data_IF_055116344367
#
_entry.id   IF_055116344367
#
_cell.length_a   1.000
_cell.length_b   1.000
_cell.length_c   1.000
_cell.angle_alpha   90.00
_cell.angle_beta   90.00
_cell.angle_gamma   90.00
#
_symmetry.space_group_name_H-M   'P 1'
#
loop_
_entity.id
_entity.type
_entity.pdbx_description
1 polymer ?
#
# COMPACT_ATOMS: atom_id res chain seq x y z
N UNK A 1 109.97 -6.12 -58.00
CA UNK A 1 109.42 -6.22 -59.09
C UNK A 1 107.84 -7.49 -58.53
N UNK A 2 106.56 -6.59 -58.58
CA UNK A 2 105.97 -6.09 -59.51
C UNK A 2 105.63 -7.02 -60.67
N UNK A 3 104.33 -7.06 -61.35
CA UNK A 3 103.55 -7.72 -62.47
C UNK A 3 104.03 -9.46 -62.23
N UNK A 4 103.61 -10.02 -62.27
CA UNK A 4 101.68 -10.45 -62.93
C UNK A 4 101.05 -11.63 -62.23
N UNK A 5 99.72 -11.02 -61.65
CA UNK A 5 98.72 -11.80 -62.41
C UNK A 5 97.35 -10.80 -61.50
N UNK A 6 96.78 -10.01 -62.11
CA UNK A 6 96.12 -9.63 -63.68
C UNK A 6 95.42 -10.37 -64.91
N UNK A 7 94.73 -11.48 -63.95
CA UNK A 7 93.32 -12.58 -64.14
C UNK A 7 92.60 -12.95 -63.50
N UNK A 8 91.91 -11.65 -62.84
CA UNK A 8 91.36 -11.83 -62.20
C UNK A 8 89.70 -10.66 -61.79
N UNK A 9 90.06 -9.99 -62.60
CA UNK A 9 89.57 -8.31 -62.23
C UNK A 9 88.80 -7.85 -63.81
N UNK A 10 87.88 -8.36 -64.09
CA UNK A 10 87.53 -8.21 -64.95
C UNK A 10 85.72 -9.04 -65.13
N UNK A 11 85.27 -10.11 -64.26
CA UNK A 11 84.64 -11.11 -65.37
C UNK A 11 83.33 -10.84 -63.76
N UNK A 12 83.02 -9.58 -62.55
CA UNK A 12 82.27 -9.10 -62.11
C UNK A 12 81.72 -8.00 -61.95
N UNK A 13 81.79 -7.11 -63.25
CA UNK A 13 81.34 -5.83 -63.36
C UNK A 13 80.10 -5.92 -64.05
N UNK A 14 78.88 -6.59 -64.03
CA UNK A 14 77.89 -6.65 -64.30
C UNK A 14 76.46 -6.76 -63.37
N UNK A 15 76.53 -5.96 -62.53
CA UNK A 15 75.32 -6.11 -61.74
C UNK A 15 75.33 -4.19 -60.91
N UNK A 16 74.84 -3.26 -61.02
CA UNK A 16 75.06 -2.06 -60.89
C UNK A 16 73.49 -0.77 -60.51
N UNK A 17 73.72 0.03 -59.70
CA UNK A 17 73.18 1.07 -59.18
C UNK A 17 71.66 0.59 -57.87
N UNK A 18 72.10 0.85 -57.05
CA UNK A 18 70.42 0.91 -56.04
C UNK A 18 70.99 1.46 -54.50
N UNK A 19 70.90 2.85 -55.08
CA UNK A 19 70.88 3.91 -53.61
C UNK A 19 71.35 4.25 -52.89
N UNK A 20 72.20 5.37 -52.17
CA UNK A 20 72.09 5.41 -50.67
C UNK A 20 70.77 6.20 -50.21
N UNK A 21 70.54 6.25 -48.74
CA UNK A 21 70.74 6.95 -47.63
C UNK A 21 70.98 6.15 -46.18
N UNK A 22 71.19 6.86 -45.24
CA UNK A 22 71.51 8.49 -44.77
C UNK A 22 71.76 8.04 -43.69
N UNK A 23 72.68 9.10 -42.88
CA UNK A 23 73.29 9.23 -41.67
C UNK A 23 71.89 9.48 -40.45
N UNK A 24 71.90 8.34 -39.42
CA UNK A 24 71.01 8.44 -38.32
C UNK A 24 71.26 9.35 -37.51
N UNK A 25 70.61 10.42 -37.73
CA UNK A 25 70.39 11.73 -36.34
C UNK A 25 69.83 10.74 -35.23
N UNK A 26 71.19 10.89 -34.41
CA UNK A 26 70.31 10.53 -32.65
C UNK A 26 68.88 11.64 -32.29
N UNK A 27 67.86 10.85 -32.64
CA UNK A 27 66.97 11.81 -31.96
C UNK A 27 67.35 11.70 -30.22
N UNK A 28 67.28 13.21 -29.77
CA UNK A 28 67.36 13.46 -28.57
C UNK A 28 66.14 12.96 -27.94
N UNK A 29 65.94 12.15 -27.28
CA UNK A 29 64.59 11.84 -26.44
C UNK A 29 64.31 12.79 -25.46
N UNK A 30 63.65 14.17 -25.57
CA UNK A 30 62.93 14.95 -24.37
C UNK A 30 62.31 13.88 -23.83
N UNK A 31 62.89 14.32 -22.32
CA UNK A 31 62.04 13.09 -21.60
C UNK A 31 60.57 13.27 -21.76
N UNK A 32 59.44 12.47 -21.78
CA UNK A 32 58.29 12.07 -22.01
C UNK A 32 57.91 13.12 -21.08
N UNK A 33 56.77 13.87 -20.91
CA UNK A 33 55.90 14.45 -19.95
C UNK A 33 55.51 13.67 -18.71
N UNK A 34 55.98 13.77 -17.46
CA UNK A 34 55.21 12.86 -16.94
C UNK A 34 53.87 12.95 -16.69
N UNK A 35 53.37 12.28 -17.23
CA UNK A 35 51.93 12.03 -17.13
C UNK A 35 51.44 11.59 -15.57
N UNK A 36 51.11 12.81 -15.53
CA UNK A 36 50.61 12.58 -13.57
C UNK A 36 49.32 11.44 -14.06
N UNK A 37 49.35 10.17 -12.86
CA UNK A 37 48.83 9.11 -13.08
C UNK A 37 47.82 9.68 -12.90
N UNK A 38 45.99 9.10 -13.32
CA UNK A 38 44.89 9.53 -13.35
C UNK A 38 44.51 9.13 -11.91
N UNK A 39 44.20 9.48 -10.87
CA UNK A 39 43.68 9.31 -9.57
C UNK A 39 42.68 7.37 -9.64
N UNK A 40 43.20 6.78 -8.42
CA UNK A 40 42.72 5.41 -8.46
C UNK A 40 41.25 5.48 -8.38
N UNK A 41 40.68 6.48 -7.76
CA UNK A 41 39.33 6.79 -7.89
C UNK A 41 38.85 7.98 -8.43
N UNK A 42 37.60 8.41 -9.04
CA UNK A 42 37.34 9.45 -9.41
C UNK A 42 37.21 10.44 -8.06
N UNK A 43 37.27 11.80 -8.01
CA UNK A 43 36.93 12.54 -6.82
C UNK A 43 35.84 13.07 -6.31
N UNK A 44 35.02 12.94 -7.67
CA UNK A 44 33.25 13.05 -7.74
C UNK A 44 32.64 12.14 -6.67
N UNK A 45 32.71 10.73 -6.62
CA UNK A 45 32.49 9.44 -6.40
C UNK A 45 32.52 9.88 -4.88
N UNK A 46 33.80 10.00 -4.73
CA UNK A 46 34.31 10.32 -3.07
C UNK A 46 33.52 11.52 -2.55
N UNK A 47 33.47 12.02 -3.21
CA UNK A 47 32.70 13.01 -2.54
C UNK A 47 31.17 13.04 -2.35
N UNK A 48 30.67 12.32 -3.21
CA UNK A 48 29.02 12.08 -3.11
C UNK A 48 28.94 10.60 -2.69
N UNK A 49 29.90 10.32 -2.21
CA UNK A 49 29.67 8.74 -1.24
C UNK A 49 29.60 9.74 0.25
N UNK A 50 30.84 10.43 0.71
CA UNK A 50 31.02 11.38 2.00
C UNK A 50 30.42 11.56 2.18
N UNK A 51 29.11 13.00 1.35
CA UNK A 51 28.27 13.41 1.47
C UNK A 51 26.76 12.84 1.95
N UNK A 52 26.69 11.79 1.37
CA UNK A 52 25.39 10.84 1.59
C UNK A 52 25.73 10.23 3.08
N UNK A 53 26.85 9.62 3.32
CA UNK A 53 27.23 8.86 4.64
C UNK A 53 27.18 10.47 5.92
N UNK A 54 27.49 11.30 5.23
CA UNK A 54 27.59 12.40 6.50
C UNK A 54 25.87 12.93 6.40
N UNK A 55 25.01 13.36 5.83
CA UNK A 55 23.62 12.93 5.83
C UNK A 55 23.00 11.71 6.06
N UNK A 56 23.37 11.20 6.51
CA UNK A 56 23.12 9.71 6.88
C UNK A 56 23.09 9.53 8.66
N UNK A 57 24.34 9.87 9.12
CA UNK A 57 25.02 10.42 10.51
C UNK A 57 24.10 11.27 11.05
N UNK A 58 23.58 12.19 10.19
CA UNK A 58 22.97 13.61 11.09
C UNK A 58 21.22 12.78 11.20
N UNK A 59 20.89 11.84 10.72
CA UNK A 59 19.77 11.33 11.23
C UNK A 59 19.48 10.47 12.73
N UNK A 60 18.31 10.83 13.23
CA UNK A 60 18.19 10.00 14.82
C UNK A 60 17.81 8.70 14.91
N UNK A 61 17.49 8.27 13.49
CA UNK A 61 17.02 7.00 13.88
C UNK A 61 17.82 5.63 13.86
N UNK A 62 18.93 6.07 14.00
CA UNK A 62 20.16 5.34 13.25
C UNK A 62 20.70 3.95 14.98
N UNK A 63 20.69 2.69 14.45
CA UNK A 63 21.27 2.21 15.73
C UNK A 63 22.83 2.25 16.20
N UNK A 64 22.99 2.27 17.49
CA UNK A 64 24.89 2.93 17.91
C UNK A 64 25.52 1.58 16.95
N UNK A 65 25.20 0.84 16.67
CA UNK A 65 26.00 -0.20 15.86
C UNK A 65 25.96 0.27 14.28
N UNK A 66 24.81 1.00 13.62
CA UNK A 66 24.48 1.09 12.55
C UNK A 66 25.47 2.89 12.56
N UNK A 67 25.27 3.38 13.34
CA UNK A 67 26.30 4.66 13.46
C UNK A 67 27.29 4.69 13.62
N UNK A 68 28.08 3.99 14.49
CA UNK A 68 29.10 3.38 13.96
C UNK A 68 30.52 2.86 12.97
N UNK A 69 29.13 2.03 12.38
CA UNK A 69 29.77 1.41 10.95
C UNK A 69 29.75 2.59 9.74
N UNK A 70 29.22 3.81 9.81
CA UNK A 70 28.37 4.84 8.66
C UNK A 70 29.84 5.62 9.24
N UNK A 71 30.20 5.73 10.42
CA UNK A 71 31.30 6.94 10.73
C UNK A 71 32.95 6.22 10.43
N UNK A 72 32.84 5.18 10.42
CA UNK A 72 34.18 3.96 10.27
C UNK A 72 34.27 4.38 8.05
N UNK A 73 33.04 3.77 7.72
CA UNK A 73 33.12 4.41 6.40
C UNK A 73 33.34 5.43 5.82
N UNK A 74 32.64 6.43 6.49
CA UNK A 74 32.67 7.99 6.45
C UNK A 74 34.45 8.06 6.06
N UNK A 75 34.75 7.54 7.32
CA UNK A 75 36.79 8.28 7.89
C UNK A 75 37.54 7.27 6.53
N UNK A 76 36.76 6.27 6.68
CA UNK A 76 37.85 5.55 5.46
C UNK A 76 37.89 6.06 3.97
N UNK A 77 36.54 6.56 3.26
CA UNK A 77 36.19 7.27 2.22
C UNK A 77 37.19 9.00 2.10
N UNK A 78 37.03 9.53 3.37
CA UNK A 78 38.10 10.69 3.48
C UNK A 78 39.41 10.19 3.63
N UNK A 79 39.69 9.43 4.23
CA UNK A 79 40.97 8.93 3.77
C UNK A 79 41.38 8.30 2.64
N UNK A 80 40.53 7.32 1.52
CA UNK A 80 40.66 7.51 0.16
C UNK A 80 41.11 8.60 -0.63
N UNK A 81 39.89 10.04 0.02
CA UNK A 81 40.08 11.20 -0.80
C UNK A 81 41.24 12.08 -0.28
N UNK A 82 41.59 11.83 0.49
CA UNK A 82 42.94 12.59 1.00
C UNK A 82 43.99 11.89 0.40
N UNK A 83 44.06 10.70 0.24
CA UNK A 83 44.92 9.93 -0.50
C UNK A 83 44.97 9.83 -2.32
N UNK A 84 43.85 10.40 -2.76
CA UNK A 84 43.72 10.71 -4.03
C UNK A 84 44.30 11.47 -4.49
N UNK A 85 44.55 12.69 -3.78
CA UNK A 85 45.14 13.76 -4.09
C UNK A 85 47.17 14.00 -4.03
N UNK A 86 47.38 12.23 -4.18
CA UNK A 86 49.06 12.54 -3.73
C UNK A 86 49.67 11.41 -4.29
N UNK A 87 51.18 11.35 -3.97
CA UNK A 87 51.70 9.96 -4.30
C UNK A 87 52.71 9.36 -3.19
N UNK A 88 52.26 8.44 -3.01
CA UNK A 88 52.16 7.40 -1.96
C UNK A 88 53.28 6.33 -1.39
N UNK A 89 53.94 5.94 -0.84
CA UNK A 89 53.96 4.86 0.12
C UNK A 89 53.18 3.99 0.18
N UNK A 90 53.22 2.38 -0.08
CA UNK A 90 53.13 1.55 -0.12
C UNK A 90 52.14 0.91 1.26
N UNK A 91 52.86 1.18 2.18
CA UNK A 91 52.29 1.10 3.74
C UNK A 91 50.74 1.77 4.02
N UNK A 92 50.79 3.08 3.24
CA UNK A 92 49.64 3.69 3.43
C UNK A 92 48.35 2.99 2.87
N UNK A 93 48.72 2.73 1.05
CA UNK A 93 47.47 2.23 0.35
C UNK A 93 47.08 0.62 1.56
N UNK A 94 48.27 0.28 2.09
CA UNK A 94 48.22 -1.36 2.62
C UNK A 94 47.00 -1.06 3.93
N UNK A 95 46.96 0.09 4.51
CA UNK A 95 45.94 0.95 5.62
C UNK A 95 44.61 1.01 5.31
N UNK A 96 44.35 1.60 4.00
CA UNK A 96 43.04 2.49 3.47
C UNK A 96 42.78 0.70 2.65
N UNK A 97 43.24 -0.70 2.41
CA UNK A 97 42.73 -1.64 1.70
C UNK A 97 42.25 -2.18 2.81
N UNK A 98 43.26 -2.30 3.91
CA UNK A 98 42.43 -2.85 5.41
C UNK A 98 40.85 -2.45 6.14
N UNK A 99 41.11 -1.17 5.85
CA UNK A 99 40.04 -0.35 6.42
C UNK A 99 38.27 -0.60 5.69
N UNK A 100 38.69 -0.22 4.19
CA UNK A 100 37.89 -1.01 3.77
C UNK A 100 37.23 -2.37 3.66
N UNK A 101 38.18 -3.31 3.69
CA UNK A 101 37.69 -4.99 4.13
C UNK A 101 37.07 -5.30 4.94
N UNK A 102 37.73 -4.46 6.18
CA UNK A 102 37.54 -4.81 7.28
C UNK A 102 35.87 -4.44 7.57
N UNK A 103 35.26 -2.92 6.84
CA UNK A 103 34.24 -2.56 6.59
C UNK A 103 33.05 -2.99 5.90
N UNK A 104 33.73 -4.08 5.14
CA UNK A 104 33.04 -4.66 3.93
C UNK A 104 32.86 -5.51 4.40
N UNK A 105 33.32 -6.32 5.28
CA UNK A 105 32.80 -7.78 5.79
C UNK A 105 31.89 -7.67 7.01
N UNK A 106 32.06 -5.97 7.91
CA UNK A 106 31.26 -6.08 8.96
C UNK A 106 29.65 -5.72 8.72
N UNK A 107 29.53 -4.89 6.95
CA UNK A 107 27.93 -4.34 6.45
C UNK A 107 27.85 -5.85 5.91
N UNK A 108 28.31 -6.75 5.25
CA UNK A 108 28.10 -8.23 4.72
C UNK A 108 27.59 -9.15 6.03
N UNK A 109 28.26 -9.22 7.33
CA UNK A 109 27.80 -9.78 8.25
C UNK A 109 26.55 -9.45 8.88
N UNK A 110 26.37 -8.08 9.38
CA UNK A 110 24.87 -7.29 9.10
C UNK A 110 24.03 -7.67 8.56
N UNK A 111 24.04 -7.51 6.90
CA UNK A 111 22.90 -7.48 6.29
C UNK A 111 22.46 -9.11 5.67
N UNK A 112 23.74 -10.08 6.32
CA UNK A 112 23.38 -11.55 6.06
C UNK A 112 22.61 -12.11 7.76
N UNK A 113 22.96 -11.40 8.97
CA UNK A 113 22.20 -11.34 9.73
C UNK A 113 20.93 -11.16 9.89
N UNK A 114 20.34 -9.90 9.40
CA UNK A 114 18.94 -9.34 9.53
C UNK A 114 18.65 -10.25 8.24
N UNK A 115 18.96 -10.91 7.11
CA UNK A 115 18.47 -11.92 6.46
C UNK A 115 17.80 -12.99 7.51
N UNK A 116 18.73 -13.29 8.00
CA UNK A 116 18.35 -14.81 9.15
C UNK A 116 17.22 -14.38 9.96
N UNK A 117 17.33 -13.49 10.57
CA UNK A 117 16.25 -12.59 11.35
C UNK A 117 14.61 -12.91 10.90
N UNK A 118 15.15 -12.13 9.76
CA UNK A 118 13.59 -12.24 8.63
C UNK A 118 13.47 -13.41 8.43
N UNK A 119 14.11 -14.59 7.87
CA UNK A 119 13.75 -15.45 7.67
C UNK A 119 13.43 -16.19 8.98
N UNK A 120 13.82 -16.10 10.15
CA UNK A 120 13.02 -16.56 11.54
C UNK A 120 11.91 -16.33 12.02
N UNK A 121 10.92 -15.12 11.88
CA UNK A 121 9.49 -14.81 11.64
C UNK A 121 8.80 -15.15 10.53
N UNK A 122 9.26 -15.78 9.24
CA UNK A 122 7.97 -16.13 8.45
C UNK A 122 7.02 -17.13 8.94
N UNK A 123 7.76 -18.61 9.72
CA UNK A 123 7.22 -19.57 9.44
C UNK A 123 6.10 -19.54 11.02
N UNK A 124 6.31 -18.16 11.67
CA UNK A 124 5.34 -17.98 12.89
C UNK A 124 3.92 -16.95 11.70
N UNK A 125 4.18 -15.91 11.28
CA UNK A 125 3.53 -15.30 10.61
C UNK A 125 2.57 -16.28 9.46
N UNK A 126 3.17 -17.20 8.57
CA UNK A 126 2.59 -18.09 8.10
C UNK A 126 1.08 -19.20 9.35
N UNK A 127 1.88 -19.22 10.05
CA UNK A 127 1.22 -20.38 11.04
C UNK A 127 0.07 -19.40 11.86
N UNK A 128 0.75 -17.98 11.82
CA UNK A 128 -0.61 -17.41 12.60
C UNK A 128 -1.48 -16.71 11.87
N UNK A 129 -1.28 -16.20 10.39
CA UNK A 129 -2.20 -16.35 9.25
C UNK A 129 -3.52 -17.39 8.93
N UNK A 130 -2.49 -18.47 9.05
CA UNK A 130 -3.19 -20.15 8.73
C UNK A 130 -4.55 -20.61 10.09
N UNK A 131 -4.34 -19.87 10.73
CA UNK A 131 -5.06 -20.10 12.40
C UNK A 131 -5.95 -18.67 12.49
N UNK A 132 -6.05 -17.68 12.10
CA UNK A 132 -6.47 -16.80 11.66
C UNK A 132 -7.56 -17.00 10.62
N UNK A 133 -7.16 -17.30 9.25
CA UNK A 133 -8.00 -17.77 8.41
C UNK A 133 -9.36 -18.49 8.86
N UNK A 134 -8.38 -19.27 9.14
CA UNK A 134 -10.13 -20.60 10.23
C UNK A 134 -10.21 -20.36 10.71
N UNK A 135 -10.35 -19.22 12.15
CA UNK A 135 -10.89 -18.40 12.50
C UNK A 135 -12.00 -17.98 11.59
N UNK A 136 -11.89 -16.72 10.35
CA UNK A 136 -13.05 -16.50 10.01
C UNK A 136 -13.61 -17.10 9.40
N UNK A 137 -13.29 -18.45 8.54
CA UNK A 137 -14.14 -19.39 8.16
C UNK A 137 -14.96 -19.96 8.66
N UNK A 138 -14.53 -20.56 10.43
CA UNK A 138 -15.09 -20.99 11.21
C UNK A 138 -16.58 -19.82 12.11
N UNK A 139 -16.00 -19.24 11.46
CA UNK A 139 -16.85 -17.82 12.19
C UNK A 139 -18.57 -17.52 11.04
N UNK A 140 -17.83 -17.12 9.87
CA UNK A 140 -18.65 -17.06 9.26
C UNK A 140 -19.84 -18.33 8.79
N UNK A 141 -19.13 -19.77 8.54
CA UNK A 141 -20.07 -20.73 8.62
C UNK A 141 -21.02 -20.73 9.64
N UNK A 142 -20.43 -20.31 11.00
CA UNK A 142 -21.51 -19.96 11.95
C UNK A 142 -22.37 -18.82 11.96
N UNK A 143 -22.35 -18.09 11.01
CA UNK A 143 -23.11 -17.21 10.80
C UNK A 143 -22.62 -15.73 11.63
N UNK A 144 -21.56 -16.09 12.32
CA UNK A 144 -21.55 -14.62 13.26
C UNK A 144 -20.40 -13.92 12.29
N UNK A 145 -21.36 -12.73 11.33
CA UNK A 145 -20.56 -12.17 11.04
C UNK A 145 -19.81 -10.80 11.65
N UNK A 146 -20.22 -11.01 12.70
CA UNK A 146 -19.86 -9.63 14.05
C UNK A 146 -18.52 -10.78 14.11
N UNK A 147 -18.13 -11.49 14.23
CA UNK A 147 -17.04 -12.30 14.47
C UNK A 147 -15.94 -12.34 13.38
N UNK A 148 -16.81 -12.60 11.85
CA UNK A 148 -15.78 -12.33 10.97
C UNK A 148 -15.41 -10.88 10.98
N UNK A 149 -16.21 -9.79 10.78
CA UNK A 149 -15.31 -8.68 10.67
C UNK A 149 -14.64 -8.24 11.57
N UNK A 150 -14.14 -8.84 12.79
CA UNK A 150 -13.48 -8.65 14.04
C UNK A 150 -12.13 -9.43 13.87
N UNK A 151 -12.29 -10.62 13.58
CA UNK A 151 -10.94 -11.75 12.96
C UNK A 151 -10.52 -10.62 11.96
N UNK A 152 -10.86 -9.99 10.50
CA UNK A 152 -10.68 -9.99 9.90
C UNK A 152 -9.75 -8.34 10.30
N UNK A 153 -10.52 -7.86 10.72
CA UNK A 153 -9.76 -6.27 11.27
C UNK A 153 -8.19 -6.86 12.17
N UNK A 154 -8.54 -7.46 12.75
CA UNK A 154 -7.45 -8.09 13.55
C UNK A 154 -6.37 -8.88 12.59
N UNK A 155 -6.47 -9.29 11.92
CA UNK A 155 -5.44 -10.07 10.07
C UNK A 155 -5.19 -8.90 9.84
N UNK A 156 -5.65 -7.68 9.42
CA UNK A 156 -5.47 -6.38 8.76
C UNK A 156 -4.58 -5.84 9.77
N UNK A 157 -4.96 -5.72 10.73
CA UNK A 157 -4.04 -4.72 12.45
C UNK A 157 -2.78 -5.75 11.92
N UNK A 158 -2.24 -7.08 12.17
CA UNK A 158 -1.52 -7.84 12.22
C UNK A 158 -0.28 -7.85 11.41
N UNK A 159 -0.51 -8.34 10.56
CA UNK A 159 -0.18 -8.76 9.10
C UNK A 159 -0.35 -7.54 7.53
N UNK A 160 -1.10 -6.81 8.03
CA UNK A 160 -0.85 -5.86 7.46
C UNK A 160 -2.08 -5.78 6.20
N UNK A 161 -2.20 -4.70 5.30
CA UNK A 161 -3.59 -5.10 4.38
C UNK A 161 -3.48 -6.26 3.35
N UNK A 162 -2.47 -6.17 2.96
CA UNK A 162 -2.82 -7.60 1.81
C UNK A 162 -2.45 -8.61 2.57
N UNK A 163 -2.83 -9.07 3.39
CA UNK A 163 -2.75 -10.24 4.50
C UNK A 163 -4.91 -10.73 4.30
N UNK A 164 -5.60 -9.76 3.82
CA UNK A 164 -7.02 -9.98 3.65
C UNK A 164 -7.12 -10.65 2.07
N UNK A 165 -6.45 -12.30 1.93
CA UNK A 165 -6.64 -12.92 0.61
C UNK A 165 -8.20 -12.33 -0.15
N UNK A 166 -8.40 -12.59 -1.11
CA UNK A 166 -9.98 -12.45 -1.95
C UNK A 166 -10.46 -13.16 -1.61
N UNK A 167 -10.25 -14.15 -1.20
CA UNK A 167 -11.93 -15.22 -0.18
C UNK A 167 -11.76 -14.80 0.99
N UNK A 168 -11.05 -14.19 2.12
CA UNK A 168 -11.14 -13.76 3.23
C UNK A 168 -11.95 -12.50 2.79
N UNK A 169 -11.13 -11.76 2.33
CA UNK A 169 -11.65 -10.14 1.97
C UNK A 169 -13.26 -10.29 1.29
N UNK A 170 -13.94 -11.37 0.59
CA UNK A 170 -15.06 -11.76 -0.08
C UNK A 170 -16.18 -11.98 1.09
N UNK A 171 -15.76 -12.77 2.44
CA UNK A 171 -16.63 -13.26 3.56
C UNK A 171 -16.59 -12.02 4.12
N UNK A 172 -15.47 -10.93 4.52
CA UNK A 172 -15.61 -9.96 5.16
C UNK A 172 -16.48 -8.59 4.40
N UNK A 173 -16.78 -8.54 3.01
CA UNK A 173 -17.26 -8.10 2.67
C UNK A 173 -19.14 -8.28 2.89
N UNK A 174 -19.48 -9.57 2.85
CA UNK A 174 -20.50 -10.39 2.73
C UNK A 174 -21.46 -9.85 4.26
N UNK A 175 -20.34 -10.22 5.04
CA UNK A 175 -20.47 -10.26 6.38
C UNK A 175 -20.78 -8.66 7.23
N UNK A 176 -19.89 -7.64 6.20
CA UNK A 176 -20.52 -6.28 6.37
C UNK A 176 -21.73 -5.49 5.65
N UNK A 177 -22.48 -6.48 4.44
CA UNK A 177 -23.34 -6.62 4.24
C UNK A 177 -24.36 -6.90 4.81
N UNK A 178 -24.52 -8.15 5.62
CA UNK A 178 -25.13 -8.30 6.63
C UNK A 178 -25.50 -7.74 7.86
N UNK A 179 -24.48 -7.08 7.97
CA UNK A 179 -24.65 -5.55 9.11
C UNK A 179 -25.26 -4.90 9.14
N UNK A 180 -25.32 -4.35 7.41
CA UNK A 180 -26.10 -3.40 6.78
C UNK A 180 -25.14 -2.20 6.33
N UNK A 181 -23.32 -2.56 6.63
CA UNK A 181 -22.75 -1.84 6.09
C UNK A 181 -22.35 -1.74 4.48
N UNK A 182 -23.03 -1.43 3.72
CA UNK A 182 -23.26 -2.25 2.28
C UNK A 182 -22.32 -1.42 1.56
N UNK A 183 -22.14 -0.13 1.61
CA UNK A 183 -21.09 0.73 1.03
C UNK A 183 -19.32 0.32 0.75
N UNK A 184 -19.31 -0.28 1.89
CA UNK A 184 -17.57 -0.68 2.12
C UNK A 184 -17.83 -2.03 1.87
N UNK A 185 -18.66 -3.23 1.91
CA UNK A 185 -18.93 -4.26 1.11
C UNK A 185 -18.54 -4.13 -0.58
N UNK A 186 -19.42 -3.15 -0.57
CA UNK A 186 -19.51 -2.78 -2.23
C UNK A 186 -18.25 -2.16 -2.51
N UNK A 187 -16.84 -1.33 -1.86
CA UNK A 187 -16.23 -1.08 -2.37
C UNK A 187 -14.85 -1.93 -1.59
N UNK A 188 -14.80 -2.71 -0.64
CA UNK A 188 -14.14 -3.82 -1.00
C UNK A 188 -14.24 -4.64 -2.13
N UNK A 189 -15.62 -5.39 -2.38
CA UNK A 189 -15.92 -5.96 -3.50
C UNK A 189 -15.06 -5.63 -4.67
N UNK A 190 -15.71 -4.69 -5.27
CA UNK A 190 -14.98 -3.60 -6.40
C UNK A 190 -13.46 -3.66 -6.41
N UNK A 191 -13.16 -3.83 -5.56
CA UNK A 191 -11.32 -3.70 -5.17
C UNK A 191 -10.63 -5.43 -5.67
N UNK A 192 -11.91 -6.36 -5.12
CA UNK A 192 -11.09 -8.02 -5.39
C UNK A 192 -11.71 -8.03 -6.51
N UNK A 193 -12.54 -7.66 -7.45
CA UNK A 193 -13.67 -8.36 -8.80
C UNK A 193 -12.12 -8.70 -10.05
N UNK A 194 -11.26 -8.14 -10.02
CA UNK A 194 -10.24 -8.42 -10.93
C UNK A 194 -9.31 -9.39 -10.69
N UNK A 195 -9.39 -9.83 -8.91
CA UNK A 195 -8.24 -11.16 -8.68
C UNK A 195 -9.56 -12.36 -8.74
N UNK A 196 -10.76 -12.01 -8.76
CA UNK A 196 -11.94 -12.95 -8.83
C UNK A 196 -12.24 -13.60 -10.02
N UNK A 197 -11.79 -12.35 -10.88
CA UNK A 197 -11.94 -12.89 -12.80
C UNK A 197 -10.73 -13.82 -13.39
N UNK A 198 -10.13 -13.68 -12.43
CA UNK A 198 -8.59 -14.36 -12.82
C UNK A 198 -8.16 -16.04 -11.89
N UNK A 199 -8.64 -16.09 -11.08
CA UNK A 199 -8.96 -17.38 -10.24
C UNK A 199 -10.20 -18.64 -10.67
N UNK A 200 -9.49 -19.86 -10.40
CA UNK A 200 -10.02 -20.49 -11.46
C UNK A 200 -11.64 -21.04 -10.70
N UNK A 201 -11.95 -21.43 -9.49
CA UNK A 201 -12.92 -22.06 -8.73
C UNK A 201 -13.78 -21.25 -7.62
N UNK A 202 -14.62 -20.42 -8.46
CA UNK A 202 -15.24 -19.84 -7.36
C UNK A 202 -16.74 -19.63 -7.45
N UNK A 203 -17.59 -20.63 -7.55
CA UNK A 203 -18.96 -20.02 -8.04
C UNK A 203 -19.62 -19.59 -6.80
N UNK A 204 -19.79 -20.26 -5.72
CA UNK A 204 -20.44 -19.48 -4.17
C UNK A 204 -20.07 -18.28 -4.11
N UNK A 205 -18.64 -17.54 -4.50
CA UNK A 205 -18.39 -16.62 -4.38
C UNK A 205 -19.33 -15.24 -5.41
N UNK A 206 -19.01 -15.65 -6.72
CA UNK A 206 -19.73 -15.11 -7.60
C UNK A 206 -21.39 -14.92 -6.95
N UNK A 207 -21.70 -15.96 -6.60
CA UNK A 207 -23.28 -16.07 -5.91
C UNK A 207 -23.27 -15.03 -5.41
N UNK A 208 -23.03 -15.34 -4.59
CA UNK A 208 -23.04 -13.65 -2.93
C UNK A 208 -22.34 -12.14 -3.55
N UNK A 209 -21.70 -12.25 -4.71
CA UNK A 209 -21.50 -11.27 -4.90
C UNK A 209 -22.84 -10.21 -6.14
N UNK A 210 -23.59 -11.94 -6.89
CA UNK A 210 -24.43 -10.97 -7.20
C UNK A 210 -25.99 -10.86 -6.28
N UNK A 211 -25.69 -11.96 -5.12
CA UNK A 211 -27.27 -11.56 -4.06
C UNK A 211 -26.68 -9.83 -3.54
N UNK A 212 -25.45 -9.43 -3.48
CA UNK A 212 -25.23 -8.08 -2.60
C UNK A 212 -25.35 -6.93 -3.86
N UNK A 213 -25.04 -7.18 -5.31
CA UNK A 213 -25.37 -6.11 -6.64
C UNK A 213 -26.90 -6.15 -6.54
N UNK A 214 -27.72 -7.11 -6.11
CA UNK A 214 -29.03 -7.12 -6.17
C UNK A 214 -29.79 -6.23 -5.06
N UNK A 215 -29.23 -6.50 -3.71
CA UNK A 215 -29.27 -5.41 -2.43
C UNK A 215 -28.89 -4.15 -2.13
N UNK A 216 -27.89 -3.87 -3.17
CA UNK A 216 -27.22 -2.38 -3.73
C UNK A 216 -28.13 -1.83 -4.76
N UNK A 217 -29.27 -2.53 -5.70
CA UNK A 217 -30.35 -2.12 -6.68
C UNK A 217 -29.24 -2.21 -8.07
N UNK A 218 -28.04 -2.87 -8.28
CA UNK A 218 -27.35 -2.53 -9.48
C UNK A 218 -28.11 -4.19 -10.17
N UNK A 219 -28.89 -3.97 -10.61
CA UNK A 219 -29.40 -5.50 -11.29
C UNK A 219 -29.00 -5.49 -12.62
N UNK A 220 -28.16 -4.73 -12.97
CA UNK A 220 -27.38 -4.99 -14.45
C UNK A 220 -26.65 -5.76 -14.30
N UNK A 221 -25.53 -4.83 -13.42
CA UNK A 221 -24.23 -5.89 -13.16
C UNK A 221 -24.81 -7.48 -12.46
N UNK A 222 -25.78 -7.53 -11.55
CA UNK A 222 -26.07 -8.90 -11.26
C UNK A 222 -26.74 -9.61 -11.67
N UNK A 223 -26.69 -8.93 -13.12
CA UNK A 223 -27.40 -10.34 -14.30
C UNK A 223 -25.82 -10.65 -14.90
N UNK A 224 -25.22 -9.63 -15.23
CA UNK A 224 -23.87 -10.24 -15.92
C UNK A 224 -22.79 -10.93 -14.69
N UNK A 225 -22.62 -10.96 -13.51
CA UNK A 225 -22.56 -11.78 -12.82
C UNK A 225 -23.03 -13.19 -12.67
N UNK A 226 -24.28 -13.23 -12.65
CA UNK A 226 -24.85 -14.41 -12.94
C UNK A 226 -24.82 -15.31 -14.21
N UNK A 227 -25.03 -14.54 -15.44
CA UNK A 227 -24.41 -15.21 -16.76
C UNK A 227 -23.09 -15.76 -16.55
N UNK A 228 -22.14 -15.09 -16.17
CA UNK A 228 -21.14 -15.09 -15.76
C UNK A 228 -20.67 -16.76 -14.62
N UNK A 229 -21.41 -16.47 -13.26
CA UNK A 229 -21.62 -18.16 -13.13
C UNK A 229 -22.24 -19.26 -13.47
N UNK A 230 -23.64 -18.80 -14.09
CA UNK A 230 -23.98 -19.82 -14.91
C UNK A 230 -23.16 -20.57 -16.33
N UNK A 231 -22.46 -19.39 -16.76
CA UNK A 231 -21.42 -20.19 -17.76
C UNK A 231 -20.55 -21.37 -16.97
N UNK A 232 -19.70 -20.79 -16.01
CA UNK A 232 -18.92 -21.69 -15.18
C UNK A 232 -19.37 -22.59 -14.45
N UNK A 233 -20.55 -22.67 -14.00
CA UNK A 233 -21.39 -24.02 -13.63
C UNK A 233 -21.89 -25.00 -14.71
N UNK A 234 -21.95 -24.81 -16.13
CA UNK A 234 -22.07 -25.55 -17.06
C UNK A 234 -20.68 -26.16 -17.85
N UNK A 235 -19.83 -25.32 -17.35
CA UNK A 235 -18.36 -26.08 -17.64
C UNK A 235 -17.97 -27.10 -16.76
N UNK A 236 -18.24 -26.58 -15.41
CA UNK A 236 -17.81 -27.82 -14.12
C UNK A 236 -18.90 -28.62 -14.67
N UNK A 237 -20.62 -28.58 -14.93
CA UNK A 237 -21.31 -30.03 -15.30
C UNK A 237 -21.01 -30.46 -16.38
N UNK A 238 -19.92 -29.96 -17.42
CA UNK A 238 -19.15 -30.55 -18.95
C UNK A 238 -18.45 -31.77 -18.40
N UNK A 239 -17.54 -31.17 -17.10
CA UNK A 239 -16.47 -31.86 -16.96
C UNK A 239 -16.57 -33.68 -15.93
N UNK A 240 -17.90 -32.88 -14.89
CA UNK A 240 -18.55 -33.93 -14.53
C UNK A 240 -19.11 -34.93 -14.99
N UNK A 241 -19.61 -34.92 -15.78
CA UNK A 241 -20.42 -35.48 -17.39
C UNK A 241 -19.71 -36.63 -18.19
N UNK A 242 -18.21 -35.46 -18.46
CA UNK A 242 -17.15 -36.48 -18.71
C UNK A 242 -16.30 -37.17 -17.72
N UNK A 243 -16.58 -37.23 -16.52
CA UNK A 243 -15.83 -37.84 -15.36
C UNK A 243 -16.84 -39.20 -15.07
N UNK A 244 -18.10 -38.43 -15.19
CA UNK A 244 -18.93 -39.94 -14.54
C UNK A 244 -18.91 -41.01 -15.69
N UNK A 245 -18.91 -40.40 -17.14
CA UNK A 245 -18.68 -41.16 -18.39
C UNK A 245 -17.11 -42.17 -18.52
N UNK A 246 -16.68 -41.63 -17.47
CA UNK A 246 -15.06 -42.49 -17.94
C UNK A 246 -15.04 -43.14 -16.51
N UNK A 247 -15.80 -42.75 -15.03
CA UNK A 247 -15.64 -43.67 -14.41
C UNK A 247 -16.57 -45.50 -14.83
N UNK A 248 -17.94 -44.65 -15.62
CA UNK A 248 -19.04 -45.60 -16.26
C UNK A 248 -18.28 -46.32 -17.45
N UNK A 249 -16.80 -46.30 -17.57
CA UNK A 249 -16.36 -47.22 -18.56
C UNK A 249 -14.94 -47.34 -17.95
N UNK A 250 -14.68 -47.37 -16.98
CA UNK A 250 -13.14 -48.02 -16.08
C UNK A 250 -14.17 -49.18 -15.90
N UNK A 251 -13.07 -50.14 -16.30
CA UNK A 251 -13.44 -51.47 -15.80
C UNK A 251 -13.74 -51.62 -14.64
N UNK A 252 -14.50 -52.03 -13.91
CA UNK A 252 -15.02 -52.65 -12.44
C UNK A 252 -13.98 -54.37 -12.33
N UNK A 253 -13.36 -54.42 -12.08
CA UNK A 253 -12.72 -55.34 -11.39
C UNK A 253 -13.39 -56.15 -10.39
N UNK A 254 -14.17 -56.80 -10.51
CA UNK A 254 -14.97 -57.65 -9.26
C UNK A 254 -16.26 -56.73 -8.43
N UNK A 255 -17.76 -56.43 -9.07
CA UNK A 255 -18.18 -56.87 -8.35
C UNK A 255 -19.48 -57.16 -8.97
N UNK A 256 -20.28 -58.04 -9.21
CA UNK A 256 -21.88 -58.76 -10.18
C UNK A 256 -22.53 -57.83 -9.13
N UNK A 257 -23.61 -57.30 -10.24
CA UNK A 257 -25.23 -57.17 -10.54
C UNK A 257 -26.22 -57.60 -9.22
N UNK A 258 -26.51 -56.54 -8.43
CA UNK A 258 -28.47 -56.68 -8.66
C UNK A 258 -29.05 -55.58 -8.65
N UNK A 259 -29.91 -55.41 -9.77
CA UNK A 259 -30.87 -54.45 -9.35
C UNK A 259 -32.22 -54.36 -10.19
N UNK A 260 -33.77 -53.92 -10.01
CA UNK A 260 -34.36 -53.62 -8.94
C UNK A 260 -35.73 -53.98 -8.52
N UNK A 261 -36.93 -53.67 -8.64
CA UNK A 261 -37.80 -53.57 -7.39
C UNK A 261 -39.70 -53.76 -7.75
N UNK A 262 -40.04 -53.81 -7.06
CA UNK A 262 -40.79 -52.74 -6.11
C UNK A 262 -41.84 -53.15 -5.05
N UNK A 263 -43.02 -52.68 -4.55
CA UNK A 263 -44.16 -52.49 -4.25
C UNK A 263 -44.24 -52.17 -2.31
N UNK A 264 -44.92 -51.53 -2.05
CA UNK A 264 -46.37 -50.18 -2.30
C UNK A 264 -46.75 -49.59 -1.42
N UNK A 265 -47.56 -48.77 -1.79
CA UNK A 265 -48.56 -47.71 -1.67
C UNK A 265 -49.12 -47.88 -0.10
N UNK A 266 -49.44 -46.75 0.53
CA UNK A 266 -50.45 -47.15 1.17
C UNK A 266 -51.24 -45.73 1.84
N UNK A 267 -52.31 -44.85 1.61
CA UNK A 267 -52.69 -44.18 1.78
C UNK A 267 -52.44 -42.85 3.52
N UNK A 268 -53.18 -41.19 2.57
CA UNK A 268 -53.87 -40.40 3.14
C UNK A 268 -54.50 -40.67 4.91
N UNK A 269 -54.39 -39.13 5.94
CA UNK A 269 -55.57 -39.33 5.73
C UNK A 269 -55.18 -37.85 6.40
N UNK A 270 -55.75 -36.99 6.42
CA UNK A 270 -56.12 -35.28 7.47
C UNK A 270 -57.09 -35.68 8.49
N UNK A 271 -56.62 -35.25 9.77
CA UNK A 271 -57.66 -34.42 10.85
C UNK A 271 -57.53 -33.01 11.08
N UNK A 272 -58.18 -31.85 11.40
CA UNK A 272 -58.47 -30.49 11.17
C UNK A 272 -58.19 -29.93 12.77
N UNK A 273 -57.38 -29.12 12.97
CA UNK A 273 -57.44 -27.73 13.25
C UNK A 273 -58.91 -28.26 14.84
N UNK A 274 -58.35 -27.55 16.22
CA UNK A 274 -59.42 -26.72 16.90
C UNK A 274 -58.41 -25.62 17.15
N UNK A 275 -59.13 -24.32 16.82
CA UNK A 275 -58.57 -23.21 17.90
C UNK A 275 -59.05 -22.61 19.31
N UNK A 276 -58.53 -22.22 20.40
CA UNK A 276 -59.28 -22.10 21.43
C UNK A 276 -58.86 -20.52 22.04
N UNK A 277 -59.43 -19.47 22.13
CA UNK A 277 -59.28 -17.84 21.99
C UNK A 277 -59.40 -17.47 23.34
N UNK A 278 -58.09 -16.26 23.95
CA UNK A 278 -59.03 -15.25 24.93
C UNK A 278 -58.08 -14.10 24.74
N UNK A 279 -58.93 -12.97 24.98
CA UNK A 279 -58.99 -11.86 24.68
C UNK A 279 -58.40 -11.15 25.68
N UNK A 280 -57.66 -10.44 25.11
CA UNK A 280 -56.85 -8.28 26.15
C UNK A 280 -57.02 -7.59 25.36
N UNK A 281 -58.11 -6.50 25.19
CA UNK A 281 -58.72 -5.45 24.52
C UNK A 281 -58.03 -4.59 25.21
N UNK A 282 -56.98 -3.81 24.80
CA UNK A 282 -55.78 -2.51 25.04
C UNK A 282 -54.89 -2.57 24.69
N UNK A 283 -55.34 -1.65 23.03
CA UNK A 283 -53.59 -1.34 22.35
C UNK A 283 -54.14 -0.39 21.28
N UNK A 284 -55.55 0.09 21.86
CA UNK A 284 -55.42 1.98 20.96
C UNK A 284 -54.48 3.01 21.80
N UNK A 285 -54.40 3.12 22.68
CA UNK A 285 -53.51 4.38 23.47
C UNK A 285 -52.06 3.91 23.20
N UNK A 286 -51.39 3.27 22.47
CA UNK A 286 -50.06 2.99 22.33
C UNK A 286 -49.07 3.25 21.24
N UNK A 287 -49.90 3.92 20.33
CA UNK A 287 -49.45 4.06 19.00
C UNK A 287 -48.79 5.22 19.06
N UNK A 288 -49.74 6.28 19.62
CA UNK A 288 -48.88 7.83 19.40
C UNK A 288 -47.75 7.89 19.91
N UNK A 289 -47.25 7.13 21.01
CA UNK A 289 -45.63 6.89 22.21
C UNK A 289 -45.06 5.55 21.30
N UNK A 290 -45.54 5.27 20.65
CA UNK A 290 -44.79 4.43 19.83
C UNK A 290 -43.91 5.53 19.28
N UNK A 291 -44.67 5.90 18.48
CA UNK A 291 -44.77 7.49 17.19
C UNK A 291 -43.62 8.34 18.05
N UNK A 292 -43.43 8.83 19.28
CA UNK A 292 -42.80 9.45 19.86
C UNK A 292 -41.46 9.27 20.21
N UNK A 293 -41.29 7.91 20.76
CA UNK A 293 -40.00 7.00 21.27
C UNK A 293 -39.04 6.98 19.89
N UNK A 294 -39.95 6.28 18.74
CA UNK A 294 -39.72 6.69 17.62
C UNK A 294 -38.78 7.66 17.13
N UNK A 295 -39.45 8.61 16.77
CA UNK A 295 -38.78 10.10 16.65
C UNK A 295 -37.78 10.41 17.56
N UNK A 296 -37.87 10.44 19.11
CA UNK A 296 -36.54 10.40 19.38
C UNK A 296 -35.82 9.63 19.22
N UNK A 297 -35.24 8.40 19.13
CA UNK A 297 -34.27 7.61 18.54
C UNK A 297 -33.73 7.70 17.27
N UNK A 298 -34.56 8.33 16.20
CA UNK A 298 -33.95 9.16 15.19
C UNK A 298 -33.21 10.64 15.41
N UNK A 299 -33.45 11.19 16.19
CA UNK A 299 -32.55 12.41 16.95
C UNK A 299 -31.68 12.11 17.31
N UNK A 300 -31.37 10.70 17.87
CA UNK A 300 -30.77 10.32 18.78
C UNK A 300 -29.61 9.39 17.62
N UNK A 301 -29.28 9.25 16.44
CA UNK A 301 -28.98 8.75 15.42
C UNK A 301 -29.33 6.88 15.68
N UNK A 302 -30.30 6.47 16.67
CA UNK A 302 -30.41 5.14 17.00
C UNK A 302 -30.78 4.35 16.19
N UNK A 303 -30.99 4.58 15.21
CA UNK A 303 -31.53 3.67 14.42
C UNK A 303 -32.02 2.41 14.20
N UNK A 304 -30.63 1.83 14.86
CA UNK A 304 -31.11 -0.03 15.14
C UNK A 304 -32.20 -0.18 16.21
N UNK A 305 -32.45 0.90 17.50
CA UNK A 305 -33.56 0.25 18.34
C UNK A 305 -34.35 1.10 18.30
N UNK A 306 -34.55 1.91 16.98
CA UNK A 306 -35.65 2.32 16.72
C UNK A 306 -36.41 1.16 16.01
N UNK A 307 -35.59 0.52 15.13
CA UNK A 307 -36.16 -0.12 14.20
C UNK A 307 -36.15 -1.49 14.80
N UNK A 308 -36.05 -1.60 15.64
CA UNK A 308 -36.37 -3.10 16.70
C UNK A 308 -37.37 -2.84 17.50
N UNK A 309 -37.35 -1.73 17.85
CA UNK A 309 -38.73 -1.01 18.60
C UNK A 309 -40.00 -1.44 17.49
N UNK A 310 -39.75 -0.91 16.40
CA UNK A 310 -40.87 -0.77 15.18
C UNK A 310 -41.33 -2.62 14.88
N UNK A 311 -39.83 -3.09 14.91
CA UNK A 311 -40.36 -4.52 14.58
C UNK A 311 -41.06 -5.76 16.05
N UNK A 312 -40.72 -5.55 17.06
CA UNK A 312 -41.15 -5.66 17.99
C UNK A 312 -43.10 -5.51 18.29
N UNK A 313 -43.09 -4.29 18.07
CA UNK A 313 -44.49 -3.61 18.10
C UNK A 313 -45.25 -4.28 16.71
N UNK A 314 -44.72 -4.28 15.53
CA UNK A 314 -45.28 -5.17 14.19
C UNK A 314 -45.53 -6.62 14.74
N UNK A 315 -45.30 -7.13 15.56
CA UNK A 315 -45.59 -8.73 16.11
C UNK A 315 -46.64 -8.17 16.52
N UNK A 316 -46.79 -7.31 17.91
CA UNK A 316 -48.14 -6.97 18.58
C UNK A 316 -49.58 -6.55 18.56
N UNK A 317 -49.50 -6.01 17.16
CA UNK A 317 -50.36 -4.64 16.75
C UNK A 317 -50.98 -5.68 15.31
N UNK A 318 -52.48 -6.34 16.03
CA UNK A 318 -53.35 -6.86 14.83
C UNK A 318 -54.31 -5.72 13.81
N UNK A 319 -54.16 -4.66 14.64
CA UNK A 319 -54.90 -3.68 14.02
C UNK A 319 -54.79 -3.20 12.69
N UNK A 320 -55.56 -3.23 11.42
CA UNK A 320 -55.16 -2.44 10.08
C UNK A 320 -54.34 -1.58 10.23
N UNK A 321 -55.15 -0.12 11.35
CA UNK A 321 -54.80 0.84 11.41
C UNK A 321 -53.55 1.16 11.85
N UNK A 322 -52.79 0.27 13.03
CA UNK A 322 -51.84 0.34 13.55
C UNK A 322 -50.77 0.14 12.88
N UNK A 323 -50.90 -1.21 12.33
CA UNK A 323 -49.97 -1.80 11.20
C UNK A 323 -49.51 -0.38 9.77
N UNK A 324 -51.10 0.20 9.68
CA UNK A 324 -50.44 0.97 8.73
C UNK A 324 -49.48 2.20 9.50
N UNK A 325 -49.97 2.80 10.79
CA UNK A 325 -48.71 3.48 11.28
C UNK A 325 -47.42 3.08 11.56
N UNK A 326 -46.83 2.02 12.07
CA UNK A 326 -46.02 1.12 12.20
C UNK A 326 -44.90 1.26 10.29
N UNK A 327 -46.29 0.77 9.77
CA UNK A 327 -45.75 0.77 8.35
C UNK A 327 -45.13 2.40 7.74
N UNK A 328 -45.60 3.77 8.11
CA UNK A 328 -45.41 4.58 7.77
C UNK A 328 -44.20 5.77 8.92
N UNK A 329 -44.03 4.63 10.09
CA UNK A 329 -43.11 5.51 10.91
C UNK A 329 -41.49 4.53 10.44
N UNK A 330 -41.74 3.48 9.80
CA UNK A 330 -40.68 2.60 9.21
C UNK A 330 -40.12 3.53 7.98
N UNK A 331 -40.87 3.66 6.98
CA UNK A 331 -40.86 4.61 5.96
C UNK A 331 -40.05 5.99 5.96
N UNK A 332 -40.01 6.67 7.43
CA UNK A 332 -39.76 7.68 7.88
C UNK A 332 -38.10 7.51 8.65
N UNK A 333 -38.22 6.24 9.40
CA UNK A 333 -36.76 5.96 9.90
C UNK A 333 -36.11 5.24 8.84
N UNK A 334 -36.22 4.97 7.77
CA UNK A 334 -35.50 4.51 6.13
C UNK A 334 -35.10 5.82 5.50
N UNK A 335 -35.85 6.61 5.63
CA UNK A 335 -35.71 8.02 5.06
C UNK A 335 -34.78 8.60 5.98
N UNK A 336 -34.75 8.81 7.21
CA UNK A 336 -34.34 9.62 7.94
C UNK A 336 -32.60 8.85 8.21
N UNK A 337 -32.38 7.74 8.37
CA UNK A 337 -31.22 6.93 8.07
C UNK A 337 -30.88 6.98 6.28
N UNK A 338 -31.37 7.01 5.52
CA UNK A 338 -30.60 7.28 4.11
C UNK A 338 -30.46 8.82 4.41
N UNK A 339 -31.15 10.12 4.42
CA UNK A 339 -30.44 11.29 4.43
C UNK A 339 -29.15 11.46 5.74
N UNK A 340 -28.94 10.65 6.96
CA UNK A 340 -27.98 10.63 8.18
C UNK A 340 -26.47 9.92 7.24
N UNK A 341 -26.92 9.30 6.07
CA UNK A 341 -25.88 8.13 5.69
C UNK A 341 -25.34 9.32 4.59
N UNK A 342 -26.25 9.54 3.63
CA UNK A 342 -25.69 10.65 2.57
C UNK A 342 -25.25 11.87 2.81
N UNK A 343 -25.51 12.37 4.28
CA UNK A 343 -24.85 13.19 4.69
C UNK A 343 -23.25 13.37 5.50
N UNK A 344 -23.45 11.91 6.49
CA UNK A 344 -21.81 11.01 6.13
C UNK A 344 -21.19 10.72 5.62
N UNK A 345 -21.61 10.61 4.53
CA UNK A 345 -20.84 10.37 3.16
C UNK A 345 -20.49 11.45 2.44
N UNK A 346 -21.22 12.18 1.96
CA UNK A 346 -20.57 13.80 1.74
C UNK A 346 -19.50 13.78 2.64
N UNK A 347 -19.76 14.90 4.11
CA UNK A 347 -19.08 14.99 5.26
C UNK A 347 -17.29 13.81 5.06
N UNK A 348 -17.31 12.66 4.92
CA UNK A 348 -16.17 11.75 4.53
C UNK A 348 -15.41 12.35 3.15
N UNK A 349 -16.07 12.58 2.46
CA UNK A 349 -15.75 12.46 0.74
C UNK A 349 -15.22 14.34 1.30
N UNK A 350 -15.57 14.90 1.47
CA UNK A 350 -15.39 16.33 1.19
C UNK A 350 -14.30 16.05 2.28
N UNK A 351 -13.70 15.63 3.55
CA UNK A 351 -12.78 15.66 4.04
C UNK A 351 -11.75 15.07 3.52
N UNK A 352 -11.50 13.66 2.71
CA UNK A 352 -10.72 13.25 1.91
C UNK A 352 -10.02 13.61 1.23
N UNK A 353 -11.59 14.86 0.01
CA UNK A 353 -10.62 15.50 -1.00
C UNK A 353 -9.60 16.32 -0.25
N UNK A 354 -10.08 17.38 0.90
CA UNK A 354 -9.35 17.98 1.41
C UNK A 354 -8.01 18.14 1.84
N UNK A 355 -8.32 16.89 2.54
CA UNK A 355 -6.92 15.88 3.18
C UNK A 355 -5.96 15.55 2.02
N UNK A 356 -6.66 15.06 0.82
CA UNK A 356 -5.49 14.61 -0.41
C UNK A 356 -4.64 15.86 -1.10
N UNK A 357 -5.47 17.19 -1.13
CA UNK A 357 -5.34 18.19 -1.39
C UNK A 357 -4.38 19.38 -0.90
N UNK A 358 -4.49 18.85 0.61
CA UNK A 358 -3.38 19.52 1.74
C UNK A 358 -1.93 18.79 1.24
N UNK A 359 -2.09 17.58 1.37
CA UNK A 359 -1.21 16.38 0.85
C UNK A 359 -0.59 16.97 -0.30
N UNK A 360 -1.00 17.21 -1.37
CA UNK A 360 -0.37 17.74 -2.91
C UNK A 360 0.41 18.76 -2.43
N UNK A 361 -0.68 20.08 -2.05
CA UNK A 361 -0.08 21.36 -1.17
C UNK A 361 1.12 20.92 -0.34
N UNK A 362 1.64 20.59 0.53
CA UNK A 362 2.67 19.85 1.19
C UNK A 362 3.97 19.77 0.25
N UNK A 363 3.56 18.34 -1.00
CA UNK A 363 4.39 18.13 -1.76
C UNK A 363 5.00 19.56 -2.61
N UNK A 364 4.26 20.40 -3.38
CA UNK A 364 4.58 21.44 -3.76
C UNK A 364 5.53 22.65 -3.10
N UNK A 365 5.84 22.55 -1.63
CA UNK A 365 6.05 23.41 -1.17
C UNK A 365 4.91 24.74 -1.00
N UNK A 366 3.45 24.46 -1.31
CA UNK A 366 2.59 25.85 -1.11
C UNK A 366 1.89 25.58 0.52
N UNK A 367 2.79 25.63 1.10
CA UNK A 367 2.25 25.62 2.58
C UNK A 367 1.05 26.28 2.80
N UNK A 368 0.80 27.46 2.85
CA UNK A 368 -0.38 28.21 2.91
C UNK A 368 -1.34 28.02 2.54
N UNK A 369 -1.56 27.27 1.47
CA UNK A 369 -2.24 26.94 0.46
C UNK A 369 -3.11 25.58 1.34
N UNK A 370 -2.32 24.90 1.55
CA UNK A 370 -2.23 23.07 2.45
C UNK A 370 -2.94 23.78 3.44
N UNK A 371 -2.79 25.07 4.48
CA UNK A 371 -3.29 25.14 5.36
C UNK A 371 -4.87 25.71 5.06
N UNK A 372 -5.33 26.51 4.29
CA UNK A 372 -6.33 26.88 3.80
C UNK A 372 -7.24 26.17 3.90
N UNK A 373 -6.75 24.81 2.85
CA UNK A 373 -7.35 23.69 2.70
C UNK A 373 -7.86 22.90 3.94
N UNK A 374 -7.10 22.75 5.00
CA UNK A 374 -7.50 21.82 6.23
C UNK A 374 -8.40 22.67 7.02
N UNK A 375 -8.36 24.37 7.12
CA UNK A 375 -9.12 24.74 7.66
C UNK A 375 -10.57 25.10 7.18
N UNK A 376 -10.86 25.07 5.90
CA UNK A 376 -12.40 24.31 5.66
C UNK A 376 -12.62 23.28 5.94
N UNK A 377 -12.22 22.95 6.43
CA UNK A 377 -13.04 21.55 7.72
C UNK A 377 -13.52 22.03 9.03
N UNK A 378 -14.74 21.78 9.50
CA UNK A 378 -14.84 22.00 10.80
C UNK A 378 -14.01 21.26 12.11
N UNK A 379 -14.48 22.08 13.37
CA UNK A 379 -13.51 21.55 14.38
C UNK A 379 -14.27 20.54 15.32
N UNK A 380 -15.20 19.84 14.43
CA UNK A 380 -16.15 18.81 14.82
C UNK A 380 -15.98 17.30 14.04
N UNK A 381 -15.00 17.85 12.37
CA UNK A 381 -14.71 16.86 11.46
C UNK A 381 -12.44 16.63 11.73
N UNK A 382 -11.84 17.08 12.66
CA UNK A 382 -10.72 17.05 13.06
C UNK A 382 -10.33 15.96 13.37
N UNK A 383 -9.61 15.06 12.99
CA UNK A 383 -8.77 13.56 13.26
C UNK A 383 -8.24 14.10 13.39
N UNK A 384 -7.42 13.52 13.77
CA UNK A 384 -5.40 13.47 14.46
C UNK A 384 -4.32 13.68 13.49
N UNK A 385 -5.02 13.46 12.54
CA UNK A 385 -4.02 13.15 11.05
C UNK A 385 -4.24 14.70 10.53
N UNK A 386 -5.77 15.23 10.70
CA UNK A 386 -5.73 16.71 10.15
C UNK A 386 -4.89 17.59 11.01
N UNK A 387 -4.69 17.37 11.98
CA UNK A 387 -3.66 18.03 13.26
C UNK A 387 -2.38 18.39 12.66
N UNK A 388 -1.81 16.82 12.09
CA UNK A 388 -0.37 16.10 12.33
C UNK A 388 -0.07 17.10 10.77
N UNK A 389 -1.46 17.39 9.51
CA UNK A 389 -1.23 17.98 8.34
C UNK A 389 -1.18 19.30 8.75
N UNK A 390 -1.70 19.71 9.12
CA UNK A 390 -1.64 21.33 9.85
C UNK A 390 -0.38 21.80 10.35
N UNK A 391 -0.34 21.09 11.29
CA UNK A 391 1.67 21.17 12.26
C UNK A 391 2.34 21.24 11.14
N UNK A 392 2.57 20.17 10.67
CA UNK A 392 3.61 19.75 9.42
C UNK A 392 3.74 21.05 8.53
N UNK A 393 2.47 21.65 7.86
CA UNK A 393 2.19 22.91 7.08
C UNK A 393 2.58 23.98 7.52
N UNK A 394 2.49 24.04 9.09
CA UNK A 394 2.82 25.39 9.77
C UNK A 394 3.99 25.24 9.97
N UNK A 395 4.99 24.41 10.71
CA UNK A 395 6.51 24.25 10.52
C UNK A 395 7.30 24.04 9.40
N UNK A 396 6.69 23.60 8.22
CA UNK A 396 7.24 23.82 7.00
C UNK A 396 7.38 25.22 6.12
N UNK A 397 5.87 25.95 6.36
CA UNK A 397 6.24 27.07 6.19
C UNK A 397 7.06 28.19 6.92
N UNK A 398 7.15 27.85 8.04
CA UNK A 398 7.96 28.73 9.31
C UNK A 398 9.48 28.51 8.75
N UNK A 399 9.81 27.18 8.40
CA UNK A 399 10.73 27.03 7.95
C UNK A 399 10.85 27.49 6.94
N UNK A 400 10.08 27.14 5.60
CA UNK A 400 10.17 28.21 4.31
C UNK A 400 10.92 29.28 4.70
N UNK A 401 9.98 30.42 5.64
CA UNK A 401 10.12 31.77 6.00
C UNK A 401 11.13 32.46 6.58
N UNK A 402 11.68 31.19 7.62
CA UNK A 402 12.86 31.79 8.12
C UNK A 402 14.27 31.88 7.36
N UNK A 403 14.20 30.56 6.41
CA UNK A 403 15.49 30.75 5.55
C UNK A 403 15.04 31.57 4.48
N UNK A 404 14.34 31.70 3.96
CA UNK A 404 14.20 33.50 3.12
C UNK A 404 14.75 34.49 4.15
N UNK A 405 14.42 35.24 5.08
CA UNK A 405 14.66 35.70 5.95
C UNK A 405 16.17 36.05 6.15
N UNK A 406 16.82 33.98 6.43
CA UNK A 406 18.25 34.02 6.58
C UNK A 406 19.30 34.59 5.18
N UNK A 407 18.51 34.20 4.18
CA UNK A 407 18.97 34.46 2.76
C UNK A 407 19.15 36.24 3.02
N UNK A 408 17.92 36.94 3.47
CA UNK A 408 17.96 37.88 2.99
C UNK A 408 18.98 39.00 3.88
N UNK A 409 19.33 38.06 4.89
CA UNK A 409 20.07 38.83 6.05
C UNK A 409 21.95 38.38 5.50
N UNK A 410 21.91 37.67 4.92
CA UNK A 410 23.23 37.36 4.51
C UNK A 410 23.68 37.99 2.75
N UNK A 411 22.67 38.36 2.40
CA UNK A 411 22.89 38.92 1.32
C UNK A 411 22.74 41.31 1.84
N UNK A 412 22.50 41.29 3.10
CA UNK A 412 22.57 42.44 3.56
C UNK A 412 24.26 42.64 4.28
N UNK A 413 24.35 41.48 4.74
CA UNK A 413 25.83 41.41 4.99
C UNK A 413 26.88 41.36 3.97
N UNK A 414 26.57 40.92 2.60
CA UNK A 414 27.50 41.19 1.52
C UNK A 414 27.66 42.53 0.79
N UNK A 415 26.76 43.70 1.15
CA UNK A 415 25.92 44.83 0.77
C UNK A 415 26.97 45.54 1.36
N UNK A 416 27.64 46.28 0.77
CA UNK A 416 28.62 47.75 0.91
C UNK A 416 27.66 48.79 1.07
N UNK A 417 26.89 48.89 -0.04
CA UNK A 417 25.71 50.07 0.15
C UNK A 417 24.77 50.20 1.43
N UNK A 418 25.19 51.21 2.12
CA UNK A 418 24.46 51.55 3.45
C UNK A 418 22.81 51.40 3.44
N UNK A 419 22.55 51.89 2.55
CA UNK A 419 20.82 52.37 2.37
C UNK A 419 20.20 50.99 2.34
N UNK A 420 20.63 50.39 1.22
CA UNK A 420 20.32 49.09 0.65
C UNK A 420 20.39 48.03 1.51
N UNK A 421 21.78 48.21 2.36
CA UNK A 421 21.75 47.36 3.54
C UNK A 421 21.10 47.30 4.89
N UNK A 422 20.39 48.61 5.25
CA UNK A 422 19.18 48.55 5.71
C UNK A 422 18.04 48.24 5.60
N UNK A 423 17.90 48.68 4.05
CA UNK A 423 16.40 47.74 3.25
C UNK A 423 16.24 46.42 3.62
N UNK A 424 17.72 45.57 3.41
CA UNK A 424 17.43 44.27 3.48
C UNK A 424 17.49 43.73 5.21
N UNK A 425 17.86 44.53 5.88
CA UNK A 425 18.35 43.97 7.08
C UNK A 425 16.62 44.65 7.61
N UNK A 426 15.80 45.79 7.50
CA UNK A 426 14.36 45.82 7.39
C UNK A 426 13.51 44.52 7.17
N UNK A 427 13.94 44.26 6.32
CA UNK A 427 12.66 43.18 5.06
C UNK A 427 12.85 41.78 6.11
N UNK A 428 14.32 41.40 6.21
CA UNK A 428 14.64 40.02 7.06
C UNK A 428 14.29 40.38 8.22
N UNK A 429 14.38 41.30 9.15
CA UNK A 429 13.39 41.56 10.16
C UNK A 429 12.01 41.71 10.41
N UNK A 430 10.86 42.10 9.73
CA UNK A 430 9.71 42.16 9.15
C UNK A 430 9.41 40.79 9.32
N UNK A 431 10.11 39.72 7.92
CA UNK A 431 9.71 38.41 7.90
C UNK A 431 10.16 37.71 9.30
N UNK A 432 10.86 38.09 10.17
CA UNK A 432 11.04 37.37 11.28
C UNK A 432 10.07 37.74 12.55
N UNK A 433 8.99 38.80 12.53
CA UNK A 433 8.49 39.47 13.06
C UNK A 433 7.36 38.82 12.50
N UNK A 434 6.61 38.85 11.57
CA UNK A 434 5.49 38.51 10.85
C UNK A 434 5.13 36.95 11.13
N UNK A 435 6.25 35.94 12.16
CA UNK A 435 5.94 34.66 12.10
C UNK A 435 6.46 34.35 13.69
N UNK A 436 6.24 35.81 14.19
CA UNK A 436 5.85 35.94 15.98
C UNK A 436 4.47 36.57 16.48
N UNK A 437 4.11 37.12 15.56
CA UNK A 437 2.98 37.85 15.86
C UNK A 437 1.73 37.23 14.81
#
# INVERSE_FOLDING_TARGET
MKKQIRSLLVFFFVFAFGCIPVPERRVVVTPEPSVVPAPLFPADLLEEKIGFLSKILEKEDLTEKDREIASSLLDTYKSVKNISAGAFKEAEYQKVVRALLNNLNVLDEIYFSKQEERAKDYPRSISLFATKRKEVQEAYTSGNYKGVINHCLELKAVLGPDALTAEISLMFALSLAKVGMLTEAKSIIEGIVPELDTSPDLNCLRAGIAELQLRLGEREKAIQVYKKLTDALHEQEVVLQALNKRISRAPVEGQEIEAPPPFGTGLEARVQAQTDYELTTQTEGNADQILYEVEQLIREHKFGEAWDLLVLKKGTVSSETGLKIIDQALKRLERAQEEYLEETISMISEKKEAVQIARRFLDEEKYEQAISSLDTLSEREESHEIKELREQAVESLINRERNRAAKIFLTARRTQDPEKKEEYLRSSYNILKDLIE
#
